data_IF_355812583275
#
_entry.id   IF_355812583275
#
_cell.length_a   1.000
_cell.length_b   1.000
_cell.length_c   1.000
_cell.angle_alpha   90.00
_cell.angle_beta   90.00
_cell.angle_gamma   90.00
#
_symmetry.space_group_name_H-M   'P 1'
#
loop_
_entity.id
_entity.type
_entity.pdbx_description
1 polymer ?
#
# COMPACT_ATOMS: atom_id res chain seq x y z
N UNK A 1 42.52 24.51 27.98
CA UNK A 1 41.71 23.67 29.77
C UNK A 1 40.26 24.38 29.26
N UNK A 2 40.28 25.77 28.82
CA UNK A 2 38.81 26.24 28.34
C UNK A 2 38.02 25.77 27.58
N UNK A 3 38.19 24.70 26.33
CA UNK A 3 37.05 24.54 25.65
C UNK A 3 36.15 22.88 26.68
N UNK A 4 37.06 22.05 27.13
CA UNK A 4 36.08 21.23 27.66
C UNK A 4 34.92 21.53 28.30
N UNK A 5 35.34 22.74 29.23
CA UNK A 5 34.43 22.68 30.42
C UNK A 5 33.72 23.92 29.52
N UNK A 6 33.66 24.17 28.65
CA UNK A 6 32.46 24.83 27.63
C UNK A 6 31.62 23.92 26.85
N UNK A 7 32.06 22.76 26.40
CA UNK A 7 31.01 21.79 25.89
C UNK A 7 30.56 21.01 27.02
N UNK A 8 30.86 20.84 28.53
CA UNK A 8 30.45 20.00 29.71
C UNK A 8 28.93 21.10 29.85
N UNK A 9 29.12 22.35 29.75
CA UNK A 9 28.22 23.08 30.21
C UNK A 9 27.23 23.47 29.38
N UNK A 10 27.49 22.87 28.03
CA UNK A 10 26.22 22.79 26.76
C UNK A 10 25.78 21.41 26.84
N UNK A 11 26.51 20.65 27.09
CA UNK A 11 25.72 18.94 26.96
C UNK A 11 24.49 18.91 28.14
N UNK A 12 24.99 19.53 29.47
CA UNK A 12 24.45 19.97 31.08
C UNK A 12 22.89 20.72 30.80
N UNK A 13 23.44 22.16 29.59
CA UNK A 13 21.80 22.82 29.33
C UNK A 13 20.83 22.01 28.99
N UNK A 14 21.27 21.21 27.77
CA UNK A 14 20.89 20.36 26.71
C UNK A 14 19.52 18.83 27.80
N UNK A 15 20.69 18.87 28.32
CA UNK A 15 20.00 17.42 28.92
C UNK A 15 18.93 18.07 30.21
N UNK A 16 19.25 19.17 30.91
CA UNK A 16 17.90 19.96 31.67
C UNK A 16 16.99 20.59 30.73
N UNK A 17 16.93 20.84 29.30
CA UNK A 17 15.63 21.63 28.79
C UNK A 17 14.97 20.35 28.47
N UNK A 18 15.63 18.86 28.42
CA UNK A 18 14.66 18.07 27.85
C UNK A 18 14.39 17.26 29.07
N UNK A 19 14.67 17.45 30.66
CA UNK A 19 14.20 17.27 31.77
C UNK A 19 12.89 17.93 31.98
N UNK A 20 13.00 19.27 31.98
CA UNK A 20 11.90 20.06 32.14
C UNK A 20 10.70 19.93 30.92
N UNK A 21 11.20 19.66 29.63
CA UNK A 21 9.55 19.64 28.82
C UNK A 21 9.08 18.07 28.86
N UNK A 22 9.86 17.21 29.42
CA UNK A 22 9.14 15.55 30.49
C UNK A 22 7.99 15.91 30.79
N UNK A 23 9.01 16.54 31.88
CA UNK A 23 8.49 16.23 33.58
C UNK A 23 6.51 17.82 33.44
N UNK A 24 6.66 18.51 32.70
CA UNK A 24 5.65 19.51 32.21
C UNK A 24 4.95 18.48 31.71
N UNK A 25 5.32 17.62 30.76
CA UNK A 25 4.58 16.60 29.81
C UNK A 25 4.15 15.31 30.33
N UNK A 26 4.54 15.08 31.61
CA UNK A 26 4.71 13.26 32.66
C UNK A 26 3.27 13.19 32.65
N UNK A 27 2.37 14.24 32.78
CA UNK A 27 1.05 14.06 33.00
C UNK A 27 0.11 13.37 31.32
N UNK A 28 0.78 13.80 30.45
CA UNK A 28 0.22 12.98 29.06
C UNK A 28 0.79 11.86 28.76
N UNK A 29 2.12 11.09 29.24
CA UNK A 29 2.65 10.24 29.08
C UNK A 29 1.70 9.01 29.56
N UNK A 30 1.12 8.78 30.36
CA UNK A 30 0.33 7.36 30.70
C UNK A 30 -1.23 7.85 29.43
N UNK A 31 -1.56 9.06 29.02
CA UNK A 31 -2.65 8.97 28.11
C UNK A 31 -2.00 8.45 26.57
N UNK A 32 -0.62 8.84 26.60
CA UNK A 32 -0.08 8.29 24.84
C UNK A 32 0.68 6.57 25.06
N UNK A 33 0.79 6.11 25.72
CA UNK A 33 0.96 4.92 26.42
C UNK A 33 -0.42 3.95 26.55
N UNK A 34 -1.46 4.21 26.62
CA UNK A 34 -2.83 3.81 26.85
C UNK A 34 -3.30 3.92 25.76
N UNK A 35 -3.51 4.47 25.06
CA UNK A 35 -3.40 5.26 23.24
C UNK A 35 -2.81 4.42 22.41
N UNK A 36 -1.67 3.88 22.56
CA UNK A 36 -0.42 3.02 22.07
C UNK A 36 -1.03 2.12 22.49
N UNK A 37 -1.19 1.49 23.26
CA UNK A 37 -1.36 0.22 23.84
C UNK A 37 -3.37 -0.08 23.42
N UNK A 38 -3.74 0.52 23.12
CA UNK A 38 -5.28 0.22 22.68
C UNK A 38 -5.11 0.33 20.87
N UNK A 39 -3.91 1.13 20.55
CA UNK A 39 -4.34 1.11 19.18
C UNK A 39 -3.30 -0.28 18.34
N UNK A 40 -2.67 -0.92 19.52
CA UNK A 40 -1.73 -1.88 19.12
C UNK A 40 -2.78 -3.46 19.31
N UNK A 41 -3.64 -3.28 20.76
CA UNK A 41 -4.82 -4.30 20.42
C UNK A 41 -5.71 -4.52 19.65
N UNK A 42 -6.47 -3.06 19.26
CA UNK A 42 -7.57 -3.35 18.03
C UNK A 42 -6.73 -3.83 16.85
N UNK A 43 -5.51 -3.29 16.77
CA UNK A 43 -4.67 -4.20 15.60
C UNK A 43 -4.60 -6.04 15.50
N UNK A 44 -4.08 -6.23 17.17
CA UNK A 44 -3.97 -8.03 16.90
C UNK A 44 -5.14 -8.14 16.98
N UNK A 45 -6.29 -7.69 17.33
CA UNK A 45 -7.79 -8.60 17.12
C UNK A 45 -8.31 -8.74 15.72
N UNK A 46 -7.40 -7.79 14.78
CA UNK A 46 -7.69 -8.08 13.04
C UNK A 46 -7.50 -9.51 12.35
N UNK A 47 -6.52 -10.03 13.20
CA UNK A 47 -6.10 -10.77 12.44
C UNK A 47 -6.74 -12.38 12.26
N UNK A 48 -6.68 -12.91 11.25
CA UNK A 48 -7.29 -14.72 11.28
C UNK A 48 -6.09 -15.70 10.97
N UNK A 49 -6.79 -16.40 10.84
CA UNK A 49 -5.91 -17.88 10.29
C UNK A 49 -6.49 -18.55 9.31
N UNK A 50 -6.09 -19.08 8.25
CA UNK A 50 -7.01 -20.35 7.40
C UNK A 50 -6.27 -21.26 7.11
N UNK A 51 -6.58 -22.16 5.96
CA UNK A 51 -5.76 -23.16 5.04
C UNK A 51 -4.57 -23.21 4.92
N UNK A 52 -3.99 -21.58 4.15
CA UNK A 52 -2.93 -21.09 3.29
C UNK A 52 -3.38 -19.66 3.67
N UNK A 53 -1.98 -19.01 3.70
CA UNK A 53 -2.43 -17.23 3.99
C UNK A 53 -3.39 -16.58 3.14
N UNK A 54 -3.49 -16.78 1.89
CA UNK A 54 -4.08 -16.32 0.94
C UNK A 54 -5.51 -16.52 1.93
N UNK A 55 -6.07 -17.41 1.82
CA UNK A 55 -7.67 -17.91 3.23
C UNK A 55 -7.61 -17.44 3.83
N UNK A 56 -6.51 -16.92 4.75
CA UNK A 56 -6.63 -16.46 5.94
C UNK A 56 -6.49 -14.67 5.44
N UNK A 57 -6.22 -13.86 4.49
CA UNK A 57 -6.09 -13.13 4.28
C UNK A 57 -7.86 -12.66 3.18
N UNK A 58 -8.36 -13.32 2.77
CA UNK A 58 -9.93 -13.48 2.49
C UNK A 58 -10.74 -13.48 3.84
N UNK A 59 -10.51 -14.35 4.97
CA UNK A 59 -10.98 -14.09 6.03
C UNK A 59 -11.31 -12.91 6.51
N UNK A 60 -9.76 -12.17 7.13
CA UNK A 60 -9.80 -11.04 7.59
C UNK A 60 -10.89 -10.11 6.39
N UNK A 61 -10.42 -10.02 5.25
CA UNK A 61 -11.26 -8.87 3.97
C UNK A 61 -12.47 -8.78 4.23
N UNK A 62 -13.19 -10.14 4.29
CA UNK A 62 -14.75 -10.73 4.43
C UNK A 62 -15.38 -9.96 5.39
N UNK A 63 -14.55 -9.74 6.33
CA UNK A 63 -15.43 -8.84 7.92
C UNK A 63 -15.45 -7.51 7.51
N UNK A 64 -14.30 -7.17 6.44
CA UNK A 64 -14.66 -5.32 5.92
C UNK A 64 -15.54 -5.54 4.54
N UNK A 65 -16.35 -6.46 4.09
CA UNK A 65 -17.31 -6.23 3.37
C UNK A 65 -16.32 -7.05 1.55
N UNK A 66 -15.35 -7.42 2.13
CA UNK A 66 -14.59 -7.64 0.79
C UNK A 66 -14.28 -9.17 0.53
N UNK A 67 -14.95 -9.61 -0.88
CA UNK A 67 -14.70 -10.90 -1.30
C UNK A 67 -13.45 -11.19 -2.16
N UNK A 68 -12.40 -11.90 -1.93
CA UNK A 68 -11.14 -12.40 -2.09
C UNK A 68 -11.27 -13.05 -3.22
N UNK A 69 -10.59 -12.44 -4.31
CA UNK A 69 -10.20 -14.10 -5.38
C UNK A 69 -8.90 -14.41 -4.91
N UNK A 70 -9.33 -15.67 -4.30
CA UNK A 70 -7.56 -16.31 -3.99
C UNK A 70 -6.74 -16.65 -5.12
N UNK A 71 -6.74 -16.71 -6.41
CA UNK A 71 -6.08 -17.04 -7.30
C UNK A 71 -5.50 -15.75 -8.02
N UNK A 72 -5.85 -14.06 -7.50
CA UNK A 72 -5.60 -13.59 -8.45
C UNK A 72 -5.04 -12.49 -7.09
N UNK A 73 -4.53 -13.02 -6.08
CA UNK A 73 -3.76 -12.59 -4.65
C UNK A 73 -2.13 -12.41 -5.22
N UNK A 74 -1.63 -11.10 -5.47
CA UNK A 74 -0.19 -10.95 -6.09
C UNK A 74 0.89 -10.03 -4.95
N UNK A 75 1.39 -11.24 -4.39
CA UNK A 75 2.35 -10.74 -3.08
C UNK A 75 3.57 -9.75 -4.16
N UNK A 76 3.60 -8.42 -3.44
CA UNK A 76 4.83 -7.58 -3.86
C UNK A 76 6.12 -7.92 -3.44
N UNK A 77 6.12 -7.94 -1.88
CA UNK A 77 6.84 -8.44 -1.00
C UNK A 77 7.15 -9.98 -0.30
N UNK A 78 8.29 -10.16 -0.21
CA UNK A 78 7.87 -11.51 0.51
C UNK A 78 6.93 -11.87 1.68
N UNK A 79 6.44 -12.73 1.98
CA UNK A 79 5.14 -12.85 2.89
C UNK A 79 6.04 -13.27 4.29
N UNK A 80 5.70 -12.97 5.31
CA UNK A 80 5.97 -13.88 6.46
C UNK A 80 6.80 -12.61 7.85
N UNK A 81 6.31 -11.37 7.00
CA UNK A 81 7.34 -10.26 7.74
C UNK A 81 5.93 -9.87 9.15
N UNK A 82 6.33 -10.24 10.65
CA UNK A 82 5.38 -9.34 11.42
C UNK A 82 5.39 -8.48 11.39
N UNK A 83 6.65 -7.68 11.45
CA UNK A 83 7.20 -6.69 11.93
C UNK A 83 7.22 -5.06 11.13
N UNK A 84 6.74 -6.02 9.53
CA UNK A 84 7.20 -4.78 8.25
C UNK A 84 5.69 -5.66 7.49
N UNK A 85 4.76 -4.54 7.33
CA UNK A 85 3.40 -5.03 6.14
C UNK A 85 4.57 -5.38 5.09
N UNK A 86 4.28 -6.93 4.68
CA UNK A 86 4.31 -7.46 3.07
C UNK A 86 3.28 -6.74 2.19
N UNK A 87 3.77 -5.78 1.36
CA UNK A 87 2.88 -5.51 0.38
C UNK A 87 1.73 -6.52 -0.99
N UNK A 88 1.07 -6.09 -0.87
CA UNK A 88 -0.49 -7.38 -1.50
C UNK A 88 -0.73 -6.64 -2.26
N UNK A 89 -1.51 -6.88 -3.79
CA UNK A 89 -2.09 -6.43 -4.29
C UNK A 89 -3.10 -7.74 -4.92
N UNK A 90 -4.25 -7.55 -4.94
CA UNK A 90 -5.31 -8.68 -4.84
C UNK A 90 -6.67 -7.89 -6.07
N UNK A 91 -7.03 -8.68 -6.83
CA UNK A 91 -8.87 -8.54 -7.30
C UNK A 91 -9.67 -8.65 -5.69
N UNK A 92 -10.48 -8.03 -5.74
CA UNK A 92 -11.54 -8.57 -4.50
C UNK A 92 -13.27 -7.13 -5.29
N UNK A 93 -13.92 -8.03 -4.44
CA UNK A 93 -15.30 -7.52 -4.81
C UNK A 93 -16.24 -7.05 -3.77
N UNK A 94 -16.77 -5.74 -3.77
CA UNK A 94 -18.14 -5.46 -2.83
C UNK A 94 -19.12 -6.15 -3.18
N UNK A 95 -19.78 -6.52 -2.29
CA UNK A 95 -21.45 -7.20 -2.72
C UNK A 95 -22.23 -6.10 -3.50
N UNK A 96 -22.36 -6.57 -4.52
CA UNK A 96 -23.10 -5.31 -5.75
C UNK A 96 -22.22 -4.82 -6.25
N UNK A 97 -21.05 -4.63 -6.31
CA UNK A 97 -19.71 -3.97 -6.94
C UNK A 97 -19.19 -4.77 -8.14
N UNK A 98 -18.94 -4.31 -9.28
CA UNK A 98 -17.77 -5.34 -9.91
C UNK A 98 -16.09 -5.45 -9.64
N UNK A 99 -15.48 -6.56 -9.48
CA UNK A 99 -14.32 -6.36 -9.30
C UNK A 99 -13.51 -5.38 -9.24
N UNK A 100 -12.90 -5.04 -8.06
CA UNK A 100 -11.65 -3.99 -8.57
C UNK A 100 -10.59 -4.47 -7.93
N UNK A 101 -9.17 -3.74 -8.34
CA UNK A 101 -7.93 -4.10 -7.73
C UNK A 101 -7.66 -3.61 -6.77
N UNK A 102 -7.35 -4.09 -5.61
CA UNK A 102 -7.41 -3.34 -4.03
C UNK A 102 -5.68 -3.44 -3.74
N UNK A 103 -5.33 -2.80 -2.97
CA UNK A 103 -3.55 -3.15 -2.16
C UNK A 103 -3.81 -2.88 -0.95
N UNK A 104 -3.05 -4.16 -0.74
CA UNK A 104 -3.16 -3.54 1.29
C UNK A 104 -1.56 -4.34 1.59
N UNK A 105 -1.26 -3.81 3.02
CA UNK A 105 0.07 -4.10 3.73
C UNK A 105 -0.39 -5.02 4.63
N UNK A 106 0.00 -6.33 4.48
CA UNK A 106 -0.40 -7.18 5.44
C UNK A 106 0.81 -8.01 6.27
N UNK A 107 0.65 -8.12 7.33
CA UNK A 107 1.51 -8.64 8.38
C UNK A 107 0.66 -10.13 8.40
N UNK A 108 1.95 -10.84 8.77
CA UNK A 108 1.51 -12.33 9.36
C UNK A 108 2.74 -13.74 9.15
N UNK A 109 2.60 -14.77 9.77
CA UNK A 109 3.91 -15.23 9.73
C UNK A 109 4.03 -16.10 8.15
N UNK A 110 3.65 -15.51 7.43
CA UNK A 110 3.63 -15.88 6.18
C UNK A 110 3.25 -17.57 5.60
N UNK A 111 2.99 -18.42 6.59
CA UNK A 111 2.35 -19.55 5.96
C UNK A 111 0.66 -19.52 5.56
N UNK A 112 0.01 -19.33 6.95
CA UNK A 112 -1.42 -19.63 7.58
C UNK A 112 -1.97 -18.54 8.18
N UNK A 113 -1.51 -17.77 8.58
CA UNK A 113 -1.91 -16.23 9.67
C UNK A 113 -1.47 -15.12 9.11
N UNK A 114 -2.55 -14.41 8.88
CA UNK A 114 -2.82 -13.08 8.78
C UNK A 114 -2.83 -12.54 10.51
N UNK A 115 -1.65 -11.43 10.87
CA UNK A 115 -1.94 -10.61 12.10
C UNK A 115 -2.90 -8.94 11.73
N UNK A 116 -2.19 -8.94 10.61
CA UNK A 116 -3.00 -7.34 10.69
C UNK A 116 -3.07 -6.91 9.12
N UNK A 117 -3.99 -6.05 8.58
CA UNK A 117 -3.96 -5.97 7.22
C UNK A 117 -4.50 -4.23 7.49
N UNK A 118 -3.13 -3.65 6.91
CA UNK A 118 -3.08 -2.23 6.92
C UNK A 118 -3.15 -1.21 5.59
N UNK A 119 -3.23 -0.26 5.47
CA UNK A 119 -3.42 0.36 4.23
C UNK A 119 -4.48 0.19 3.46
N UNK A 120 -5.46 -0.81 3.55
CA UNK A 120 -6.24 -1.22 2.69
C UNK A 120 -6.62 0.40 1.35
N UNK A 121 -6.67 -0.24 0.29
CA UNK A 121 -7.01 1.05 -0.88
C UNK A 121 -7.51 0.53 -1.99
N UNK A 122 -8.20 0.80 -2.58
CA UNK A 122 -9.04 0.40 -4.27
C UNK A 122 -8.42 1.53 -4.80
N UNK A 123 -7.33 0.31 -6.06
CA UNK A 123 -6.43 0.98 -6.52
C UNK A 123 -7.31 2.16 -7.71
N UNK A 124 -8.19 1.18 -8.02
CA UNK A 124 -9.07 0.99 -9.49
C UNK A 124 -10.42 2.45 -9.61
N UNK A 125 -11.07 2.07 -8.72
CA UNK A 125 -12.61 2.27 -8.51
C UNK A 125 -13.31 2.59 -9.75
N UNK A 126 -13.15 1.88 -9.93
CA UNK A 126 -13.39 1.49 -11.45
C UNK A 126 -15.08 1.55 -11.71
N UNK A 127 -16.40 2.36 -11.78
CA UNK A 127 -17.65 2.19 -12.41
C UNK A 127 -17.85 1.76 -13.65
N UNK A 128 -18.24 0.33 -13.66
CA UNK A 128 -18.61 0.13 -14.98
C UNK A 128 -17.84 -0.74 -15.72
N UNK A 129 -16.94 -1.14 -15.64
CA UNK A 129 -15.58 -1.84 -15.63
C UNK A 129 -15.32 -3.27 -14.73
N UNK A 130 -14.75 -4.21 -15.17
CA UNK A 130 -14.30 -5.56 -14.29
C UNK A 130 -12.94 -5.48 -14.63
N UNK A 131 -12.10 -5.04 -13.85
CA UNK A 131 -10.79 -5.62 -13.72
C UNK A 131 -10.67 -6.74 -13.66
N UNK A 132 -9.41 -7.42 -14.39
CA UNK A 132 -8.97 -8.92 -14.54
C UNK A 132 -7.97 -9.34 -14.78
N UNK A 133 -7.85 -10.76 -14.75
CA UNK A 133 -6.18 -10.89 -14.57
C UNK A 133 -4.78 -10.60 -14.21
N UNK A 134 -5.01 -9.69 -13.25
CA UNK A 134 -3.53 -9.33 -12.22
C UNK A 134 -2.36 -9.92 -12.68
N UNK A 135 -1.37 -9.10 -13.09
CA UNK A 135 0.02 -10.08 -13.38
C UNK A 135 1.08 -9.31 -12.70
N UNK A 136 2.15 -9.70 -12.40
CA UNK A 136 3.19 -9.39 -11.72
C UNK A 136 4.54 -9.40 -12.59
N UNK A 137 4.86 -8.19 -13.05
CA UNK A 137 6.39 -8.11 -13.26
C UNK A 137 7.47 -6.63 -12.68
N UNK A 138 8.23 -7.66 -11.97
CA UNK A 138 8.92 -6.75 -10.93
C UNK A 138 7.96 -6.03 -9.84
N UNK A 139 7.94 -4.44 -10.35
CA UNK A 139 7.19 -4.00 -9.54
C UNK A 139 6.21 -3.36 -9.65
N UNK A 140 5.92 -3.71 -11.37
CA UNK A 140 4.65 -3.56 -11.55
C UNK A 140 3.58 -4.53 -12.19
N UNK A 141 2.23 -4.07 -11.64
CA UNK A 141 1.51 -5.06 -12.12
C UNK A 141 0.08 -4.59 -13.37
N UNK A 142 0.11 -5.47 -14.07
CA UNK A 142 -0.85 -5.17 -15.18
C UNK A 142 -2.07 -5.79 -15.01
N UNK A 143 -3.15 -5.25 -15.52
CA UNK A 143 -4.66 -5.63 -15.12
C UNK A 143 -5.55 -5.30 -16.69
N UNK A 144 -6.38 -6.13 -17.11
CA UNK A 144 -7.17 -6.06 -17.88
C UNK A 144 -8.25 -5.21 -17.15
N UNK A 145 -8.86 -4.18 -18.21
CA UNK A 145 -10.57 -4.02 -17.84
C UNK A 145 -11.30 -3.86 -18.95
N UNK A 146 -12.16 -4.73 -18.50
CA UNK A 146 -13.30 -5.47 -19.33
C UNK A 146 -14.41 -4.38 -18.99
N UNK A 147 -15.30 -3.95 -20.01
CA UNK A 147 -16.60 -2.98 -20.45
C UNK A 147 -17.51 -4.15 -21.09
N UNK A 148 -18.66 -4.13 -20.53
CA UNK A 148 -19.79 -5.29 -20.88
C UNK A 148 -19.19 -6.71 -21.36
N UNK A 149 -17.74 -7.06 -21.09
CA UNK A 149 -17.16 -8.51 -21.20
C UNK A 149 -16.44 -7.97 -22.58
N UNK A 150 -15.98 -7.41 -22.92
CA UNK A 150 -15.01 -7.27 -24.00
C UNK A 150 -13.87 -6.09 -23.28
N UNK A 151 -12.91 -6.42 -23.75
CA UNK A 151 -11.48 -6.08 -23.65
C UNK A 151 -11.41 -4.35 -23.90
N UNK A 152 -11.13 -3.32 -23.24
CA UNK A 152 -11.50 -2.30 -23.16
C UNK A 152 -9.96 -1.41 -23.26
N UNK A 153 -9.18 -1.91 -22.31
CA UNK A 153 -8.31 -1.09 -22.26
C UNK A 153 -7.11 -2.22 -20.77
N UNK A 154 -5.81 -1.82 -21.57
CA UNK A 154 -4.78 -2.66 -20.11
C UNK A 154 -4.25 -1.59 -19.51
N UNK A 155 -3.97 -1.96 -18.42
CA UNK A 155 -3.35 -0.97 -17.52
C UNK A 155 -1.86 -1.68 -16.61
N UNK A 156 -1.41 -0.59 -16.54
CA UNK A 156 0.26 -0.55 -15.84
C UNK A 156 -0.15 -0.04 -14.62
N UNK A 157 0.42 -0.52 -13.49
CA UNK A 157 0.41 -0.02 -11.98
C UNK A 157 1.93 -0.04 -11.62
N UNK A 158 2.94 1.53 -11.57
CA UNK A 158 4.07 1.41 -11.00
C UNK A 158 4.18 1.51 -9.26
N UNK A 159 4.42 0.33 -8.74
CA UNK A 159 4.13 0.32 -6.85
C UNK A 159 5.23 1.28 -6.18
N UNK A 160 6.20 1.60 -7.18
CA UNK A 160 7.49 2.25 -6.57
C UNK A 160 7.01 3.65 -6.08
N UNK A 161 6.09 4.73 -6.94
CA UNK A 161 5.45 5.22 -6.62
C UNK A 161 4.85 6.36 -8.18
N UNK A 162 4.96 7.38 -8.15
CA UNK A 162 4.03 8.21 -8.93
C UNK A 162 5.37 9.05 -10.04
N UNK A 163 5.53 9.54 -11.08
CA UNK A 163 6.26 9.43 -12.70
C UNK A 163 6.75 10.92 -11.51
N UNK A 164 8.21 10.67 -11.26
CA UNK A 164 9.30 12.10 -10.51
C UNK A 164 8.74 13.46 -11.09
N UNK A 165 8.55 13.47 -12.66
CA UNK A 165 8.37 14.49 -13.40
C UNK A 165 7.45 15.31 -13.10
N UNK A 166 6.59 14.45 -12.27
CA UNK A 166 5.36 15.73 -12.09
C UNK A 166 5.30 16.44 -10.97
N UNK A 167 6.68 16.13 -9.85
CA UNK A 167 6.82 16.66 -8.76
C UNK A 167 8.02 17.37 -8.85
N UNK A 168 8.85 17.80 -10.24
CA UNK A 168 10.12 18.19 -10.36
C UNK A 168 9.73 20.19 -10.23
N UNK A 169 10.55 20.61 -9.35
CA UNK A 169 10.06 21.72 -9.05
C UNK A 169 9.17 22.36 -7.69
N UNK A 170 8.64 21.32 -7.28
CA UNK A 170 7.61 21.44 -6.42
C UNK A 170 7.94 22.22 -5.00
N UNK A 171 7.80 22.69 -4.26
CA UNK A 171 7.86 23.14 -3.10
C UNK A 171 7.62 22.22 -2.37
N UNK A 172 8.57 22.15 -1.03
CA UNK A 172 8.32 21.36 0.40
C UNK A 172 7.33 21.06 0.69
N UNK A 173 5.94 22.04 1.02
CA UNK A 173 4.99 21.80 1.52
C UNK A 173 3.74 21.41 0.46
N UNK A 174 3.81 21.55 -0.65
CA UNK A 174 3.27 21.08 -1.23
C UNK A 174 3.43 19.29 -2.01
N UNK A 175 5.07 18.95 -2.24
CA UNK A 175 5.26 17.26 -1.47
C UNK A 175 5.02 16.83 -0.51
N UNK A 176 4.82 17.57 0.75
CA UNK A 176 4.22 16.74 1.80
C UNK A 176 2.71 16.57 1.63
N UNK A 177 1.96 17.59 0.95
CA UNK A 177 0.56 17.71 0.98
C UNK A 177 0.19 16.73 0.31
N UNK A 178 1.09 15.70 -1.28
CA UNK A 178 0.92 15.18 -2.04
C UNK A 178 0.88 13.68 -1.24
N UNK A 179 2.13 13.51 -0.58
CA UNK A 179 2.67 12.25 -0.24
C UNK A 179 1.40 12.22 0.86
N UNK A 180 0.82 13.22 2.27
CA UNK A 180 -0.21 12.65 2.74
C UNK A 180 -1.59 12.17 1.74
N UNK A 181 -2.02 12.92 0.64
CA UNK A 181 -3.01 12.42 -0.51
C UNK A 181 -2.98 10.79 -0.76
N UNK A 182 -1.83 10.78 -1.18
CA UNK A 182 -1.57 9.45 -2.10
C UNK A 182 -1.38 8.27 -0.69
N UNK A 183 -0.94 8.70 0.42
CA UNK A 183 -1.29 7.85 1.27
C UNK A 183 -2.26 7.24 1.37
N UNK A 184 -3.70 8.37 1.59
CA UNK A 184 -4.61 8.10 1.63
C UNK A 184 -5.64 7.80 0.57
N UNK A 185 -5.09 7.58 -1.00
CA UNK A 185 -5.80 7.16 -1.61
C UNK A 185 -5.32 5.81 -2.17
N UNK A 186 -3.65 5.61 -1.97
CA UNK A 186 -2.94 4.16 -2.67
C UNK A 186 -1.93 3.91 -1.53
N UNK A 187 -2.58 3.79 -0.52
CA UNK A 187 -1.92 3.16 0.85
C UNK A 187 -0.10 3.71 0.68
N UNK A 188 0.35 4.39 0.05
CA UNK A 188 1.62 4.78 -0.47
C UNK A 188 1.99 6.47 -0.39
N UNK A 189 2.52 6.83 0.20
CA UNK A 189 3.40 7.81 0.47
C UNK A 189 4.12 8.85 -1.00
N UNK A 190 4.25 7.66 -1.78
CA UNK A 190 4.89 7.89 -3.02
C UNK A 190 3.96 7.61 -4.29
N UNK A 191 3.18 7.46 -3.70
CA UNK A 191 1.64 7.13 -4.70
C UNK A 191 1.91 5.55 -5.36
N UNK A 192 1.19 5.62 -6.59
CA UNK A 192 1.27 4.39 -7.65
C UNK A 192 1.29 4.86 -9.11
N UNK A 193 2.30 5.11 -9.69
CA UNK A 193 1.98 5.10 -10.86
C UNK A 193 0.93 4.77 -11.94
N UNK A 194 0.45 5.13 -12.89
CA UNK A 194 -1.27 5.04 -13.46
C UNK A 194 -1.03 5.31 -14.97
N UNK A 195 -0.99 3.74 -15.85
CA UNK A 195 -0.94 4.34 -17.33
C UNK A 195 -1.60 3.20 -17.96
N UNK A 196 -2.72 3.71 -18.34
CA UNK A 196 -4.01 3.64 -18.78
C UNK A 196 -4.13 2.88 -20.93
N UNK A 197 -4.06 1.55 -21.69
CA UNK A 197 -3.77 1.65 -22.83
C UNK A 197 -5.10 1.18 -23.37
N UNK A 198 -5.50 2.43 -23.92
CA UNK A 198 -7.06 1.93 -24.85
C UNK A 198 -6.68 1.13 -26.06
N UNK A 199 -7.24 0.16 -25.78
CA UNK A 199 -7.46 -0.87 -27.47
C UNK A 199 -8.66 0.40 -28.05
N UNK A 200 -8.05 0.64 -29.35
CA UNK A 200 -8.73 1.24 -30.29
C UNK A 200 -9.01 0.44 -31.71
N UNK A 201 -8.75 -1.13 -31.52
CA UNK A 201 -9.28 -1.77 -32.52
C UNK A 201 -8.67 -2.97 -32.88
N UNK A 202 -9.50 -4.36 -32.37
CA UNK A 202 -8.12 -5.43 -31.91
C UNK A 202 -9.22 -6.81 -31.35
N UNK A 203 -9.07 -7.41 -32.12
CA UNK A 203 -9.61 -9.27 -31.18
C UNK A 203 -9.10 -10.15 -31.73
N UNK A 204 -7.68 -9.90 -30.35
CA UNK A 204 -6.63 -11.25 -30.20
C UNK A 204 -5.65 -11.07 -28.76
N UNK A 205 -4.99 -11.95 -28.66
CA UNK A 205 -3.95 -11.99 -27.54
C UNK A 205 -2.62 -10.33 -27.74
N UNK A 206 -3.19 -10.26 -26.77
CA UNK A 206 -1.99 -8.80 -26.12
C UNK A 206 -0.70 -9.56 -25.54
N UNK A 207 0.47 -9.51 -25.77
CA UNK A 207 1.39 -9.45 -25.23
C UNK A 207 2.29 -8.07 -24.65
N UNK A 208 2.11 -7.84 -23.14
CA UNK A 208 2.54 -7.34 -22.88
C UNK A 208 4.25 -7.62 -22.36
N UNK A 209 5.27 -6.77 -22.84
CA UNK A 209 6.30 -6.99 -22.24
C UNK A 209 6.58 -5.39 -21.86
N UNK A 210 7.81 -5.88 -20.70
CA UNK A 210 7.93 -4.25 -20.09
C UNK A 210 9.68 -4.65 -19.80
N UNK A 211 10.07 -3.58 -20.55
CA UNK A 211 11.57 -3.39 -20.40
C UNK A 211 11.75 -2.22 -19.30
N UNK A 212 13.10 -2.27 -19.08
CA UNK A 212 13.50 -0.94 -18.38
C UNK A 212 13.27 0.81 -18.76
N UNK A 213 13.40 0.60 -20.03
CA UNK A 213 12.97 1.85 -21.19
C UNK A 213 11.94 1.94 -22.02
N UNK A 214 11.26 0.62 -21.98
CA UNK A 214 9.65 0.67 -22.78
C UNK A 214 8.93 -0.32 -22.45
N UNK A 215 7.66 0.26 -22.62
CA UNK A 215 6.88 -0.73 -22.54
C UNK A 215 5.94 -0.88 -23.70
N UNK A 216 5.94 -2.35 -24.20
CA UNK A 216 5.77 -2.40 -25.31
C UNK A 216 4.37 -4.04 -25.43
N UNK A 217 2.84 -3.15 -26.04
CA UNK A 217 2.01 -4.21 -26.60
C UNK A 217 2.01 -4.38 -27.45
N UNK A 218 2.42 -6.00 -28.09
CA UNK A 218 2.28 -6.69 -28.96
C UNK A 218 0.73 -7.12 -29.59
N UNK A 219 0.15 -6.34 -30.27
CA UNK A 219 -1.20 -7.52 -30.63
C UNK A 219 -0.80 -8.13 -31.98
N UNK A 220 -1.73 -9.14 -31.97
CA UNK A 220 -1.50 -10.32 -33.00
C UNK A 220 -0.88 -8.90 -34.68
#
# INVERSE_FOLDING_TARGET
MGQMRAQASSALRETNRIRTFLDGRRRLLPLVVLATVCAIAIRVQGGATGEDLNGALGAVLARSGLDLDPEHVLWIDPPGRVFRGSRVVFLAQKAGELPDLYRADVRGNGTDTVVDVAWLSNLTRTQGATEASPRRIDHHVFYESHVDGALDAVAVLDLNGEDRSVTEGWPLRTRLQNAITNLQETGSVRGVGRRRYKILDGTGPYRAEVTSERFSIDGP
#
